data_IF_628002237738
#
_entry.id   IF_628002237738
#
_cell.length_a   1.000
_cell.length_b   1.000
_cell.length_c   1.000
_cell.angle_alpha   90.00
_cell.angle_beta   90.00
_cell.angle_gamma   90.00
#
_symmetry.space_group_name_H-M   'P 1'
#
loop_
_entity.id
_entity.type
_entity.pdbx_description
1 polymer ?
#
# COMPACT_ATOMS: atom_id res chain seq x y z
N UNK A 1 -7.58 0.85 17.84
CA UNK A 1 -6.32 0.84 18.46
C UNK A 1 -5.57 1.84 17.61
N UNK A 2 -4.88 2.58 18.43
CA UNK A 2 -3.99 3.71 17.44
C UNK A 2 -2.50 3.58 18.06
N UNK A 3 -1.83 4.12 16.88
CA UNK A 3 -0.21 4.24 17.07
C UNK A 3 0.08 5.19 17.98
N UNK A 4 0.92 5.88 18.45
CA UNK A 4 1.68 6.72 18.69
C UNK A 4 3.08 6.75 18.04
N UNK A 5 3.60 8.03 17.97
CA UNK A 5 4.48 8.50 16.66
C UNK A 5 5.63 7.53 16.61
N UNK A 6 6.15 7.01 17.83
CA UNK A 6 7.02 6.05 18.39
C UNK A 6 6.72 4.95 17.49
N UNK A 7 5.84 4.59 17.91
CA UNK A 7 5.10 3.00 17.30
C UNK A 7 4.73 3.29 15.78
N UNK A 8 4.55 4.10 15.06
CA UNK A 8 4.17 4.68 13.45
C UNK A 8 6.04 4.24 13.18
N UNK A 9 6.72 5.44 13.59
CA UNK A 9 8.25 5.62 13.08
C UNK A 9 8.76 3.65 12.90
N UNK A 10 8.17 3.25 14.40
CA UNK A 10 9.37 2.16 14.26
C UNK A 10 8.44 0.79 13.20
N UNK A 11 7.45 0.62 12.68
CA UNK A 11 6.44 -0.01 12.02
C UNK A 11 7.01 0.49 10.27
N UNK A 12 7.30 1.78 10.14
CA UNK A 12 7.80 2.20 8.72
C UNK A 12 9.27 1.81 8.64
N UNK A 13 9.70 1.91 9.58
CA UNK A 13 11.59 2.04 9.85
C UNK A 13 11.62 -0.01 9.63
N UNK A 14 10.58 -0.85 10.26
CA UNK A 14 11.28 -1.89 10.15
C UNK A 14 10.17 -2.55 8.70
N UNK A 15 9.45 -1.84 8.15
CA UNK A 15 8.64 -2.09 6.74
C UNK A 15 9.35 -1.48 5.39
N UNK A 16 10.39 -0.74 6.36
CA UNK A 16 11.53 -0.18 4.32
C UNK A 16 13.03 -0.93 5.08
N UNK A 17 13.36 -0.92 6.11
CA UNK A 17 14.67 -1.94 6.56
C UNK A 17 14.82 -3.51 5.81
N UNK A 18 13.62 -4.34 6.69
CA UNK A 18 12.86 -5.54 6.19
C UNK A 18 11.74 -6.02 5.78
N UNK A 19 11.43 -4.93 4.43
CA UNK A 19 10.01 -5.72 4.38
C UNK A 19 10.19 -7.33 3.66
N UNK A 20 9.00 -7.68 4.27
CA UNK A 20 8.43 -9.14 3.75
C UNK A 20 7.81 -9.76 2.31
N UNK A 21 7.03 -8.83 1.82
CA UNK A 21 7.09 -9.26 0.45
C UNK A 21 8.17 -8.61 -0.90
N UNK A 22 9.09 -7.71 -0.55
CA UNK A 22 10.08 -7.66 -1.60
C UNK A 22 10.84 -8.84 -1.64
N UNK A 23 10.17 -9.17 -3.27
CA UNK A 23 10.86 -9.97 -4.02
C UNK A 23 11.64 -9.57 -5.23
N UNK A 24 12.51 -9.69 -5.79
CA UNK A 24 13.10 -10.10 -7.67
C UNK A 24 12.09 -10.39 -8.31
N UNK A 25 11.53 -9.74 -9.57
CA UNK A 25 10.52 -10.11 -9.91
C UNK A 25 11.10 -10.78 -11.42
N UNK A 26 10.66 -12.03 -11.71
CA UNK A 26 11.19 -12.44 -13.24
C UNK A 26 9.96 -12.73 -14.06
N UNK A 27 9.80 -12.12 -14.72
CA UNK A 27 9.03 -12.04 -15.92
C UNK A 27 8.27 -10.82 -16.16
N UNK A 28 6.91 -11.19 -16.18
CA UNK A 28 5.77 -10.09 -16.45
C UNK A 28 5.91 -8.81 -15.22
N UNK A 29 5.76 -7.86 -15.01
CA UNK A 29 5.93 -7.06 -14.07
C UNK A 29 4.91 -5.77 -14.42
N UNK A 30 4.41 -4.79 -13.53
CA UNK A 30 3.39 -4.11 -13.76
C UNK A 30 4.17 -2.74 -12.88
N UNK A 31 4.78 -1.81 -13.40
CA UNK A 31 5.64 -0.49 -13.50
C UNK A 31 5.07 0.28 -13.13
N UNK A 32 5.36 1.11 -12.07
CA UNK A 32 4.81 2.91 -11.89
C UNK A 32 5.46 3.40 -11.56
N UNK A 33 6.00 4.76 -12.04
CA UNK A 33 6.70 5.89 -11.09
C UNK A 33 6.46 7.20 -10.56
N UNK A 34 7.12 7.11 -9.48
CA UNK A 34 6.32 8.41 -8.34
C UNK A 34 5.65 9.63 -9.33
N UNK A 35 5.38 10.04 -9.01
CA UNK A 35 4.50 11.67 -9.30
C UNK A 35 5.33 12.90 -8.36
N UNK A 36 5.56 12.66 -7.43
CA UNK A 36 6.14 13.51 -7.04
C UNK A 36 7.77 13.39 -6.38
N UNK A 37 8.29 12.37 -6.15
CA UNK A 37 9.74 11.54 -6.09
C UNK A 37 9.99 10.77 -6.77
N UNK A 38 11.30 10.34 -6.83
CA UNK A 38 11.89 9.71 -7.72
C UNK A 38 11.74 8.00 -7.38
N UNK A 39 10.00 7.69 -6.48
CA UNK A 39 10.24 6.44 -6.57
C UNK A 39 10.17 5.64 -8.07
N UNK A 40 9.85 4.32 -7.45
CA UNK A 40 10.56 3.23 -8.55
C UNK A 40 9.93 1.82 -8.22
N UNK A 41 8.37 1.59 -8.17
CA UNK A 41 7.73 0.55 -8.35
C UNK A 41 7.14 -0.43 -9.18
N UNK A 42 7.67 -2.00 -9.26
CA UNK A 42 7.52 -2.71 -9.55
C UNK A 42 6.49 -3.51 -9.23
N UNK A 43 5.58 -4.30 -8.98
CA UNK A 43 4.58 -5.11 -8.67
C UNK A 43 3.94 -6.51 -9.47
N UNK A 44 3.64 -7.75 -9.41
CA UNK A 44 3.21 -8.85 -9.79
C UNK A 44 1.69 -8.87 -8.90
N UNK A 45 0.93 -9.51 -9.62
CA UNK A 45 -0.41 -10.94 -8.45
C UNK A 45 -1.20 -11.54 -9.68
N UNK A 46 -1.40 -12.76 -8.82
CA UNK A 46 -2.48 -13.82 -9.57
C UNK A 46 -3.85 -13.55 -8.99
N UNK A 47 -4.86 -13.56 -9.66
CA UNK A 47 -6.02 -13.55 -9.18
C UNK A 47 -6.94 -14.90 -9.59
N UNK A 48 -6.73 -15.69 -8.43
CA UNK A 48 -7.07 -17.21 -8.30
C UNK A 48 -8.66 -17.10 -7.66
N UNK A 49 -9.73 -17.70 -7.77
CA UNK A 49 -11.00 -18.20 -7.40
C UNK A 49 -11.59 -17.16 -6.70
N UNK A 50 -10.76 -15.75 -7.37
CA UNK A 50 -11.94 -14.18 -6.54
C UNK A 50 -11.14 -13.47 -5.81
N UNK A 51 -9.36 -14.35 -5.55
CA UNK A 51 -8.55 -13.61 -4.49
C UNK A 51 -7.38 -13.08 -5.17
N UNK A 52 -6.92 -12.13 -4.48
CA UNK A 52 -5.43 -11.76 -5.13
C UNK A 52 -4.60 -12.81 -3.97
N UNK A 53 -3.74 -13.20 -5.26
CA UNK A 53 -2.67 -14.17 -4.84
C UNK A 53 -0.92 -13.90 -5.23
N UNK A 54 -0.40 -13.83 -4.52
CA UNK A 54 1.04 -13.84 -5.07
C UNK A 54 1.41 -12.12 -5.19
N UNK A 55 1.15 -11.91 -4.52
CA UNK A 55 1.36 -10.33 -4.42
C UNK A 55 2.47 -9.83 -4.15
N UNK A 56 3.40 -9.59 -4.76
CA UNK A 56 5.07 -9.32 -4.61
C UNK A 56 5.37 -7.89 -5.13
N UNK A 57 6.18 -7.38 -4.62
CA UNK A 57 6.98 -5.76 -5.24
C UNK A 57 8.37 -6.02 -5.09
N UNK A 58 8.99 -5.35 -5.55
CA UNK A 58 10.56 -4.59 -6.36
C UNK A 58 10.58 -3.33 -6.48
N UNK A 59 11.53 -2.39 -6.39
CA UNK A 59 11.55 -1.37 -6.36
C UNK A 59 12.09 -0.31 -5.37
N UNK A 60 12.10 0.77 -5.42
CA UNK A 60 12.71 2.00 -4.47
C UNK A 60 12.45 3.15 -4.32
N UNK A 61 12.27 3.50 -3.77
CA UNK A 61 11.91 5.16 -3.07
C UNK A 61 12.20 5.47 -1.49
N UNK A 62 11.09 6.53 -1.03
CA UNK A 62 11.19 6.46 0.33
C UNK A 62 11.05 5.53 1.15
N UNK A 63 11.11 6.14 2.21
CA UNK A 63 10.57 5.01 3.49
C UNK A 63 8.97 4.72 3.58
N UNK A 64 8.12 6.23 3.40
CA UNK A 64 6.80 5.78 3.03
C UNK A 64 6.16 5.12 2.27
N UNK A 65 6.86 5.20 0.68
CA UNK A 65 6.91 4.35 -0.29
C UNK A 65 6.86 2.51 0.07
N UNK A 66 7.81 2.64 0.29
CA UNK A 66 8.35 1.28 0.83
C UNK A 66 7.23 0.75 1.81
N UNK A 67 7.38 1.30 2.86
CA UNK A 67 5.98 0.25 4.02
C UNK A 67 5.06 0.66 3.66
N UNK A 68 4.38 1.12 2.83
CA UNK A 68 3.12 0.83 2.64
C UNK A 68 2.86 0.77 1.35
N UNK A 69 3.87 0.16 0.68
CA UNK A 69 3.56 -0.92 -0.13
C UNK A 69 3.46 -2.17 0.47
N UNK A 70 4.60 -2.59 1.78
CA UNK A 70 4.66 -4.04 2.45
C UNK A 70 3.58 -4.01 3.25
N UNK A 71 3.12 -2.80 3.68
CA UNK A 71 1.76 -3.48 4.80
C UNK A 71 0.43 -3.34 3.85
N UNK A 72 0.55 -2.78 2.87
CA UNK A 72 -0.81 -3.05 2.51
C UNK A 72 -0.90 -4.31 1.86
N UNK A 73 0.12 -4.99 1.22
CA UNK A 73 0.71 -6.40 0.69
C UNK A 73 0.09 -7.47 1.75
N UNK A 74 0.66 -7.10 2.94
CA UNK A 74 0.28 -8.07 4.50
C UNK A 74 -1.56 -8.16 4.62
N UNK A 75 -2.07 -6.66 4.16
CA UNK A 75 -3.25 -6.44 4.88
C UNK A 75 -4.22 -7.43 3.81
N UNK A 76 -3.55 -7.41 2.10
CA UNK A 76 -4.59 -7.88 0.93
C UNK A 76 -4.16 -9.07 0.65
N UNK A 77 -2.96 -9.08 0.73
CA UNK A 77 -3.00 -10.34 0.02
C UNK A 77 -4.11 -12.13 0.49
N UNK A 78 -4.10 -12.52 -0.64
CA UNK A 78 -5.08 -13.73 -0.62
C UNK A 78 -6.51 -13.52 0.05
N UNK A 79 -6.90 -12.22 -0.11
CA UNK A 79 -8.21 -11.95 0.29
C UNK A 79 -8.77 -11.57 -1.25
N UNK A 80 -10.37 -11.70 -1.24
CA UNK A 80 -11.28 -11.62 -2.18
C UNK A 80 -11.16 -10.54 -2.72
N UNK A 81 -11.34 -10.52 -4.21
CA UNK A 81 -11.28 -8.63 -5.16
C UNK A 81 -11.98 -7.95 -4.06
N UNK A 82 -13.34 -8.26 -4.10
CA UNK A 82 -14.02 -6.86 -2.99
C UNK A 82 -13.62 -6.50 -1.74
N UNK A 83 -13.24 -7.15 -0.93
CA UNK A 83 -12.44 -7.04 0.08
C UNK A 83 -11.27 -6.19 0.09
N UNK A 84 -10.27 -6.01 -0.85
CA UNK A 84 -9.08 -5.45 -1.73
C UNK A 84 -9.39 -4.53 -2.13
N UNK A 85 -10.53 -4.03 -2.83
CA UNK A 85 -11.42 -2.93 -3.06
C UNK A 85 -12.02 -2.34 -2.30
N UNK A 86 -12.04 -2.77 -1.62
CA UNK A 86 -13.12 -2.06 -0.14
C UNK A 86 -11.87 -1.30 0.65
N UNK A 87 -10.92 -1.98 0.89
CA UNK A 87 -10.27 -1.60 1.78
C UNK A 87 -9.27 -0.88 1.16
N UNK A 88 -8.94 -0.65 -0.07
CA UNK A 88 -8.02 0.42 -0.45
C UNK A 88 -8.57 1.81 -0.82
N UNK A 89 -10.02 1.63 -0.93
CA UNK A 89 -11.23 2.79 -1.42
C UNK A 89 -11.51 3.46 0.27
N UNK A 90 -11.18 2.70 1.31
CA UNK A 90 -11.41 3.16 2.81
C UNK A 90 -9.97 3.42 3.17
N UNK A 91 -9.02 3.26 2.84
CA UNK A 91 -7.53 3.72 3.40
C UNK A 91 -7.06 4.55 2.40
N UNK A 92 -7.74 5.30 0.85
CA UNK A 92 -7.56 6.01 0.47
C UNK A 92 -8.30 7.29 0.82
N UNK A 93 -9.18 7.15 1.26
CA UNK A 93 -9.94 8.32 2.11
C UNK A 93 -9.54 8.62 3.54
N UNK A 94 -9.13 7.88 3.89
CA UNK A 94 -8.54 7.94 5.41
C UNK A 94 -7.44 8.79 5.55
N UNK A 95 -6.24 8.31 4.67
CA UNK A 95 -5.33 9.56 4.45
C UNK A 95 -5.49 10.75 3.63
N UNK A 96 -6.16 10.73 2.78
CA UNK A 96 -6.57 11.91 2.07
C UNK A 96 -7.26 13.26 2.71
N UNK A 97 -8.39 12.48 3.35
CA UNK A 97 -9.41 13.41 4.06
C UNK A 97 -9.21 13.05 5.23
N UNK A 98 -8.44 14.71 6.01
CA UNK A 98 -8.74 14.48 7.42
C UNK A 98 -9.05 14.52 8.01
N UNK A 99 -10.68 14.52 7.70
CA UNK A 99 -12.24 14.40 8.25
C UNK A 99 -12.85 12.77 7.93
N UNK A 100 -12.05 12.12 7.91
CA UNK A 100 -12.42 10.33 7.55
C UNK A 100 -13.04 10.41 8.42
N UNK A 101 -14.07 9.70 8.54
CA UNK A 101 -14.83 8.74 9.36
C UNK A 101 -14.43 6.93 9.41
N UNK A 102 -13.67 6.56 8.75
CA UNK A 102 -13.04 5.36 8.28
C UNK A 102 -12.46 5.22 9.94
N UNK A 103 -12.64 3.32 10.39
CA UNK A 103 -12.21 3.32 11.47
C UNK A 103 -10.35 3.10 11.29
N UNK A 104 -10.13 3.42 12.68
CA UNK A 104 -8.35 2.84 12.48
C UNK A 104 -7.96 1.42 12.47
N UNK A 105 -9.29 0.85 13.17
CA UNK A 105 -9.23 -0.59 13.76
C UNK A 105 -9.57 -1.27 12.13
N UNK A 106 -9.99 -0.93 11.57
CA UNK A 106 -10.50 -1.16 10.11
C UNK A 106 -8.82 -1.26 9.14
N UNK A 107 -8.41 -0.28 9.13
CA UNK A 107 -7.02 -0.81 8.35
C UNK A 107 -6.10 -1.12 9.02
N UNK A 108 -5.99 -1.42 10.46
CA UNK A 108 -4.78 -2.23 10.87
C UNK A 108 -3.66 -1.09 10.98
N UNK A 109 -2.44 -1.80 10.53
CA UNK A 109 -1.20 -1.08 10.63
C UNK A 109 -1.46 -0.01 9.72
N UNK A 110 -2.24 0.19 8.08
CA UNK A 110 -1.97 0.92 7.31
C UNK A 110 -2.61 2.41 7.70
N UNK A 111 -3.06 2.05 9.45
CA UNK A 111 -3.76 3.51 10.21
C UNK A 111 -2.49 4.40 9.94
N UNK A 112 -0.95 4.02 9.91
CA UNK A 112 0.12 4.80 10.74
C UNK A 112 0.22 6.05 9.77
N UNK A 113 -0.57 5.89 8.35
CA UNK A 113 -0.21 7.13 7.08
C UNK A 113 -1.50 8.12 7.42
N UNK A 114 -2.12 8.19 8.82
CA UNK A 114 -3.08 8.82 8.58
C UNK A 114 -2.76 10.23 8.43
N UNK A 115 -1.75 11.06 8.65
CA UNK A 115 -1.12 12.47 8.62
C UNK A 115 -0.35 12.98 6.98
N UNK A 116 -0.46 11.73 6.44
CA UNK A 116 0.31 12.14 5.17
C UNK A 116 -0.68 13.35 4.16
N UNK A 117 -1.77 13.25 4.84
CA UNK A 117 -2.75 14.26 3.90
C UNK A 117 -2.06 15.85 3.97
N UNK A 118 -1.12 15.98 5.11
CA UNK A 118 -0.69 17.52 5.34
C UNK A 118 0.61 17.51 4.31
N UNK A 119 1.18 16.74 3.46
CA UNK A 119 2.09 16.37 2.94
C UNK A 119 1.95 15.81 1.59
N UNK A 120 1.46 16.77 0.54
CA UNK A 120 0.98 16.22 -0.64
C UNK A 120 1.88 14.72 -1.37
N UNK A 121 3.50 15.49 -1.01
CA UNK A 121 4.13 14.24 -1.79
C UNK A 121 4.20 12.83 -0.80
N UNK A 122 4.14 12.74 0.21
CA UNK A 122 3.76 11.88 1.22
C UNK A 122 2.54 11.21 0.82
N UNK A 123 1.58 11.65 0.54
CA UNK A 123 0.17 11.23 0.11
C UNK A 123 0.25 10.16 -1.36
N UNK A 124 1.04 11.00 -2.10
CA UNK A 124 1.80 9.66 -3.43
C UNK A 124 2.52 8.67 -3.78
N UNK A 125 3.93 8.64 -2.26
CA UNK A 125 4.22 7.55 -1.61
C UNK A 125 3.26 6.98 -1.04
N UNK A 126 2.53 7.02 0.01
CA UNK A 126 1.96 6.33 0.68
C UNK A 126 0.76 5.35 0.00
N UNK A 127 0.22 5.75 -0.74
CA UNK A 127 -0.97 5.21 -2.04
C UNK A 127 -0.27 4.57 -3.50
N UNK A 128 0.72 4.78 -3.58
CA UNK A 128 1.67 4.22 -4.71
C UNK A 128 0.93 3.00 -5.05
N UNK A 129 1.28 1.91 -4.23
CA UNK A 129 0.98 0.20 -4.81
C UNK A 129 -0.75 0.72 -4.57
N UNK A 130 -1.22 0.72 -3.57
CA UNK A 130 -2.91 0.76 -3.54
C UNK A 130 -4.01 1.67 -4.89
N UNK A 131 -3.23 2.83 -5.35
CA UNK A 131 -3.14 2.97 -6.37
C UNK A 131 -3.36 2.00 -7.97
N UNK A 132 -2.20 1.82 -7.91
CA UNK A 132 -2.02 1.32 -8.88
C UNK A 132 -2.48 -0.77 -9.01
N UNK A 133 -3.09 -0.90 -7.79
CA UNK A 133 -3.19 -2.42 -7.67
C UNK A 133 -5.00 -2.02 -7.88
N UNK A 134 -5.17 -1.40 -7.40
CA UNK A 134 -7.03 -0.86 -7.82
C UNK A 134 -7.05 -0.80 -9.18
N UNK A 135 -6.04 -0.01 -9.86
CA UNK A 135 -6.24 0.09 -11.75
C UNK A 135 -5.88 -0.94 -12.55
N UNK A 136 -5.21 -2.21 -11.72
CA UNK A 136 -4.74 -3.48 -12.30
C UNK A 136 -6.02 -4.50 -12.56
N UNK A 137 -6.83 -4.22 -11.16
CA UNK A 137 -7.74 -5.33 -10.62
C UNK A 137 -8.95 -4.82 -11.27
N UNK A 138 -9.25 -3.59 -11.79
CA UNK A 138 -10.52 -2.82 -12.46
C UNK A 138 -9.88 -3.54 -13.65
N UNK A 139 -9.17 -3.40 -14.51
CA UNK A 139 -9.03 -3.79 -15.95
C UNK A 139 -8.71 -4.75 -16.07
N UNK A 140 -8.48 -5.73 -15.30
CA UNK A 140 -8.55 -7.33 -15.04
C UNK A 140 -10.14 -8.06 -15.10
N UNK A 141 -11.39 -6.93 -14.61
CA UNK A 141 -12.21 -8.22 -14.51
C UNK A 141 -13.33 -7.26 -15.36
#
# INVERSE_FOLDING_TARGET
>A
MSYNQNQKRELIMAHYTKPIYKKEINGDKIIKHGQACADYLEFNFEINDGKIQNLIFDGRGCAFMMASTDLLIKQVDNKNIEFVLDFIDKYDDFVKNKNSKVSENHLREMAIFKNVNEHPNRYFCATMLSSALKEKINEQR
#
